data_IF_476279493280
#
_entry.id   IF_476279493280
#
_cell.length_a   1.000
_cell.length_b   1.000
_cell.length_c   1.000
_cell.angle_alpha   90.00
_cell.angle_beta   90.00
_cell.angle_gamma   90.00
#
_symmetry.space_group_name_H-M   'P 1'
#
loop_
_entity.id
_entity.type
_entity.pdbx_description
1 polymer ?
#
# COMPACT_ATOMS: atom_id res chain seq x y z
N UNK A 1 48.53 9.94 -27.11
CA UNK A 1 46.82 10.14 -27.00
C UNK A 1 45.84 9.41 -27.88
N UNK A 2 45.72 7.90 -27.02
CA UNK A 2 44.72 7.15 -28.14
C UNK A 2 43.63 7.73 -28.14
N UNK A 3 42.67 8.27 -29.03
CA UNK A 3 41.08 8.70 -29.16
C UNK A 3 40.24 7.72 -28.28
N UNK A 4 40.21 7.71 -26.71
CA UNK A 4 38.79 6.81 -26.03
C UNK A 4 37.41 7.14 -26.93
N UNK A 5 36.51 6.13 -27.82
CA UNK A 5 35.72 6.39 -28.19
C UNK A 5 34.48 6.34 -26.96
N UNK A 6 34.20 8.00 -27.14
CA UNK A 6 32.68 8.16 -26.56
C UNK A 6 31.54 8.20 -26.83
N UNK A 7 31.17 7.13 -28.14
CA UNK A 7 29.97 7.71 -29.00
C UNK A 7 29.17 6.13 -28.18
N UNK A 8 29.80 5.24 -27.04
CA UNK A 8 28.91 4.14 -26.74
C UNK A 8 27.84 4.84 -26.18
N UNK A 9 28.00 5.22 -24.90
CA UNK A 9 26.89 6.43 -24.42
C UNK A 9 25.96 6.85 -24.91
N UNK A 10 26.38 7.95 -25.80
CA UNK A 10 25.54 7.97 -26.94
C UNK A 10 24.20 7.21 -27.81
N UNK A 11 24.92 5.55 -28.07
CA UNK A 11 24.41 4.99 -28.82
C UNK A 11 23.28 4.34 -27.71
N UNK A 12 23.87 4.03 -26.80
CA UNK A 12 23.19 2.98 -25.56
C UNK A 12 21.83 3.79 -25.43
N UNK A 13 22.13 5.33 -25.65
CA UNK A 13 20.80 6.29 -24.73
C UNK A 13 20.10 6.58 -25.50
N UNK A 14 20.13 7.05 -26.81
CA UNK A 14 19.62 7.73 -27.96
C UNK A 14 19.60 6.31 -29.77
N UNK A 15 20.43 5.67 -29.55
CA UNK A 15 20.33 4.67 -30.44
C UNK A 15 19.66 3.59 -30.95
N UNK A 16 19.58 2.90 -31.98
CA UNK A 16 19.04 1.45 -31.86
C UNK A 16 19.93 0.52 -32.07
N UNK A 17 19.57 -0.80 -31.81
CA UNK A 17 20.34 -2.17 -31.29
C UNK A 17 21.09 -2.79 -32.76
N UNK A 18 20.67 -2.35 -33.97
CA UNK A 18 21.51 -2.45 -34.76
C UNK A 18 22.98 -1.46 -35.24
N UNK A 19 22.83 -0.54 -34.87
CA UNK A 19 23.46 0.55 -34.72
C UNK A 19 24.58 0.21 -33.45
N UNK A 20 24.11 -0.61 -32.63
CA UNK A 20 25.01 -0.94 -31.42
C UNK A 20 25.85 -1.86 -31.70
N UNK A 21 25.04 -2.75 -31.98
CA UNK A 21 25.69 -4.14 -32.17
C UNK A 21 27.20 -3.91 -34.08
N UNK A 22 26.49 -3.22 -34.92
CA UNK A 22 27.61 -2.40 -35.72
C UNK A 22 28.95 -1.86 -35.12
N UNK A 23 28.35 -1.31 -34.08
CA UNK A 23 28.99 -0.18 -33.52
C UNK A 23 30.61 -1.07 -32.93
N UNK A 24 29.99 -2.23 -32.20
CA UNK A 24 30.38 -3.60 -31.30
C UNK A 24 31.72 -3.88 -32.41
N UNK A 25 31.38 -4.29 -33.29
CA UNK A 25 32.04 -4.91 -33.89
C UNK A 25 33.33 -4.08 -34.55
N UNK A 26 33.44 -3.12 -34.24
CA UNK A 26 34.57 -1.97 -35.29
C UNK A 26 34.81 -1.47 -34.03
N UNK A 27 34.71 -1.46 -33.04
CA UNK A 27 35.20 -1.45 -31.55
C UNK A 27 35.85 -1.57 -30.87
N UNK A 28 37.12 -2.14 -30.21
CA UNK A 28 37.48 -3.03 -29.12
C UNK A 28 37.34 -2.68 -27.81
N UNK A 29 37.19 -0.89 -27.46
CA UNK A 29 37.03 -0.63 -26.72
C UNK A 29 35.61 -0.60 -26.34
N UNK A 30 34.85 -0.31 -26.28
CA UNK A 30 33.16 0.11 -26.60
C UNK A 30 32.75 -1.82 -26.44
N UNK A 31 33.30 -2.60 -26.46
CA UNK A 31 33.32 -4.02 -26.30
C UNK A 31 33.47 -4.49 -24.66
N UNK A 32 34.73 -3.87 -24.48
CA UNK A 32 35.40 -4.17 -23.03
C UNK A 32 34.10 -3.15 -22.16
N UNK A 33 33.35 -2.31 -22.46
CA UNK A 33 32.45 -1.65 -21.85
C UNK A 33 31.13 -2.50 -21.54
N UNK A 34 30.51 -2.64 -23.02
CA UNK A 34 29.98 -3.64 -23.11
C UNK A 34 29.57 -5.14 -22.20
N UNK A 35 31.15 -5.53 -22.20
CA UNK A 35 31.29 -6.82 -21.21
C UNK A 35 30.96 -6.54 -19.36
N UNK A 36 31.16 -4.78 -19.63
CA UNK A 36 31.05 -4.37 -18.17
C UNK A 36 29.27 -4.64 -17.56
N UNK A 37 29.17 -3.54 -18.48
CA UNK A 37 27.69 -3.35 -18.62
C UNK A 37 26.44 -4.76 -18.30
N UNK A 38 27.08 -5.48 -19.20
CA UNK A 38 26.34 -6.63 -19.45
C UNK A 38 26.35 -7.84 -17.94
N UNK A 39 27.78 -7.90 -17.04
CA UNK A 39 28.35 -8.12 -15.87
C UNK A 39 27.39 -7.54 -14.86
N UNK A 40 27.11 -5.94 -14.87
CA UNK A 40 26.58 -5.20 -14.28
C UNK A 40 24.76 -5.46 -14.07
N UNK A 41 24.24 -6.06 -15.37
CA UNK A 41 23.25 -6.20 -15.52
C UNK A 41 22.85 -7.57 -14.96
N UNK A 42 23.35 -8.77 -15.46
CA UNK A 42 23.38 -9.75 -14.39
C UNK A 42 22.95 -9.58 -13.22
N UNK A 43 23.90 -8.80 -12.15
CA UNK A 43 24.10 -8.72 -11.15
C UNK A 43 22.76 -7.81 -10.55
N UNK A 44 22.18 -7.35 -11.38
CA UNK A 44 20.77 -6.36 -11.24
C UNK A 44 19.99 -7.44 -10.99
N UNK A 45 19.59 -8.12 -12.05
CA UNK A 45 18.78 -9.49 -12.29
C UNK A 45 18.88 -10.16 -10.69
N UNK A 46 19.88 -10.41 -10.31
CA UNK A 46 19.54 -11.24 -9.10
C UNK A 46 19.41 -11.07 -8.10
N UNK A 47 19.13 -9.23 -7.83
CA UNK A 47 18.71 -8.69 -6.90
C UNK A 47 17.61 -8.34 -6.98
N UNK A 48 17.10 -8.09 -8.21
CA UNK A 48 15.27 -8.09 -8.61
C UNK A 48 14.26 -8.69 -7.60
N UNK A 49 14.14 -10.00 -7.69
CA UNK A 49 13.20 -10.69 -6.60
C UNK A 49 13.55 -10.63 -5.81
N UNK A 50 14.69 -9.99 -4.71
CA UNK A 50 14.33 -9.69 -3.43
C UNK A 50 13.66 -8.62 -3.21
N UNK A 51 13.72 -7.45 -4.28
CA UNK A 51 13.15 -5.64 -3.96
C UNK A 51 11.42 -5.89 -4.36
N UNK A 52 11.00 -7.30 -5.77
CA UNK A 52 10.14 -7.71 -5.98
C UNK A 52 9.01 -8.09 -4.57
N UNK A 53 9.78 -9.12 -3.78
CA UNK A 53 9.20 -9.92 -2.90
C UNK A 53 9.03 -8.78 -1.95
N UNK A 54 9.79 -7.94 -1.59
CA UNK A 54 9.61 -6.87 -0.27
C UNK A 54 8.45 -5.87 -0.74
N UNK A 55 8.19 -5.40 -2.29
CA UNK A 55 7.12 -4.88 -2.67
C UNK A 55 6.21 -5.69 -2.20
N UNK A 56 5.63 -6.56 -2.59
CA UNK A 56 4.72 -7.45 -2.57
C UNK A 56 4.42 -7.96 -1.10
N UNK A 57 5.69 -8.22 0.01
CA UNK A 57 4.88 -7.81 1.14
C UNK A 57 4.10 -6.80 1.99
N UNK A 58 4.75 -5.09 1.90
CA UNK A 58 4.59 -4.23 2.03
C UNK A 58 3.12 -4.05 1.55
N UNK A 59 2.38 -4.56 0.24
CA UNK A 59 1.36 -4.41 -0.08
C UNK A 59 0.00 -5.47 0.59
N UNK A 60 1.06 -6.28 0.95
CA UNK A 60 -0.20 -7.46 1.89
C UNK A 60 -0.68 -6.62 2.64
N UNK A 61 0.46 -6.25 3.61
CA UNK A 61 0.34 -5.37 4.90
C UNK A 61 -0.74 -4.27 5.12
N UNK A 62 -0.75 -3.63 3.46
CA UNK A 62 -1.57 -2.33 3.40
C UNK A 62 -2.64 -2.81 3.33
N UNK A 63 -3.28 -3.82 2.49
CA UNK A 63 -4.36 -4.66 2.36
C UNK A 63 -4.86 -5.00 3.25
N UNK A 64 -4.30 -5.75 4.41
CA UNK A 64 -4.60 -5.69 5.63
C UNK A 64 -5.03 -5.01 6.63
N UNK A 65 -4.52 -4.20 6.84
CA UNK A 65 -4.61 -2.55 7.51
C UNK A 65 -5.90 -2.00 6.91
N UNK A 66 -6.50 -2.02 5.61
CA UNK A 66 -7.47 -1.35 5.13
C UNK A 66 -8.51 -2.01 5.35
N UNK A 67 -8.92 -3.79 4.82
CA UNK A 67 -9.54 -4.72 5.22
C UNK A 67 -9.75 -4.71 7.04
N UNK A 68 -8.90 -4.19 7.87
CA UNK A 68 -9.13 -4.09 9.51
C UNK A 68 -9.81 -2.84 9.64
N UNK A 69 -9.45 -1.72 9.34
CA UNK A 69 -10.37 -0.60 9.30
C UNK A 69 -11.80 -0.62 8.72
N UNK A 70 -11.74 -1.00 7.42
CA UNK A 70 -13.41 -1.23 7.00
C UNK A 70 -14.44 -2.30 8.00
N UNK A 71 -14.03 -3.41 8.46
CA UNK A 71 -14.71 -4.29 9.41
C UNK A 71 -14.65 -3.31 10.80
N UNK A 72 -13.54 -3.31 11.32
CA UNK A 72 -13.58 -1.87 12.26
C UNK A 72 -14.86 -1.44 12.64
N UNK A 73 -14.63 -0.38 11.42
CA UNK A 73 -15.59 1.02 11.53
C UNK A 73 -16.90 0.42 11.11
N UNK A 74 -17.33 -1.08 10.17
CA UNK A 74 -18.68 -1.56 9.85
C UNK A 74 -19.08 -1.95 11.32
N UNK A 75 -18.25 -2.86 12.07
CA UNK A 75 -18.50 -3.84 14.04
C UNK A 75 -18.68 -2.56 14.83
N UNK A 76 -18.34 -0.92 14.90
CA UNK A 76 -18.63 -0.34 15.76
C UNK A 76 -20.03 0.25 15.21
N UNK A 77 -20.11 0.82 13.92
CA UNK A 77 -21.69 1.76 13.58
C UNK A 77 -22.61 0.32 13.84
N UNK A 78 -22.37 -0.62 13.70
CA UNK A 78 -23.71 -1.88 14.08
C UNK A 78 -23.60 -1.64 15.70
N UNK A 79 -22.66 -2.15 16.59
CA UNK A 79 -22.81 -1.57 18.04
C UNK A 79 -23.12 -0.70 18.52
N UNK A 80 -23.05 0.45 17.83
CA UNK A 80 -23.75 2.14 18.33
C UNK A 80 -24.99 2.20 17.91
N UNK A 81 -25.04 0.99 16.68
CA UNK A 81 -26.90 1.65 16.11
C UNK A 81 -27.15 0.55 16.27
N UNK A 82 -27.15 -0.77 17.19
CA UNK A 82 -28.01 -1.94 17.48
C UNK A 82 -28.23 -2.03 19.36
N UNK A 83 -27.18 -1.44 19.83
CA UNK A 83 -27.37 -1.20 21.49
C UNK A 83 -27.69 -0.04 21.56
N UNK A 84 -29.16 0.78 21.74
CA UNK A 84 -29.94 1.71 22.73
C UNK A 84 -28.97 2.34 23.30
N UNK A 85 -28.71 1.47 24.83
CA UNK A 85 -28.19 2.05 25.83
C UNK A 85 -26.21 2.32 25.34
N UNK A 86 -25.81 1.92 24.16
CA UNK A 86 -24.87 2.31 23.99
C UNK A 86 -24.50 3.65 23.21
N UNK A 87 -25.92 4.13 22.37
CA UNK A 87 -25.70 5.29 21.60
C UNK A 87 -26.37 6.15 22.78
N UNK A 88 -27.21 5.94 23.82
CA UNK A 88 -27.46 6.96 24.52
C UNK A 88 -26.43 7.46 25.42
N UNK A 89 -25.77 6.58 26.08
CA UNK A 89 -24.31 6.76 26.98
C UNK A 89 -23.48 7.63 25.94
N UNK A 90 -23.31 7.49 24.49
CA UNK A 90 -22.58 8.37 23.63
C UNK A 90 -23.31 9.81 23.71
N UNK A 91 -24.95 10.00 23.33
CA UNK A 91 -25.24 11.15 23.39
C UNK A 91 -25.35 11.84 24.63
N UNK A 92 -25.88 11.27 25.40
CA UNK A 92 -26.63 12.10 26.42
C UNK A 92 -25.91 11.96 28.20
N UNK A 93 -24.24 11.17 27.43
CA UNK A 93 -24.03 10.88 28.50
C UNK A 93 -24.38 9.52 29.98
N UNK A 94 -25.46 9.01 29.49
CA UNK A 94 -26.13 8.33 30.55
C UNK A 94 -27.13 7.65 30.06
N UNK A 95 -27.40 6.15 30.41
CA UNK A 95 -29.05 5.69 29.14
C UNK A 95 -29.89 6.60 30.33
N UNK A 96 -30.86 6.55 28.89
CA UNK A 96 -32.21 7.07 29.27
C UNK A 96 -32.97 6.01 29.87
N UNK A 97 -33.72 6.44 30.97
CA UNK A 97 -34.97 5.57 31.60
C UNK A 97 -36.43 5.44 31.21
N UNK A 98 -37.07 4.76 31.66
CA UNK A 98 -38.50 4.78 31.52
C UNK A 98 -39.23 6.30 31.13
N UNK A 99 -38.74 6.96 32.52
CA UNK A 99 -39.35 7.97 32.78
C UNK A 99 -38.83 9.37 31.70
N UNK A 100 -37.59 9.10 31.40
CA UNK A 100 -36.97 9.90 30.21
C UNK A 100 -37.62 9.86 29.43
N UNK A 101 -38.11 8.79 28.52
CA UNK A 101 -38.70 8.36 27.55
C UNK A 101 -40.24 8.91 27.64
N UNK A 102 -40.82 9.56 28.81
CA UNK A 102 -41.79 9.98 28.71
C UNK A 102 -42.77 8.73 28.50
N UNK A 103 -42.66 7.50 29.58
CA UNK A 103 -43.17 6.25 29.43
C UNK A 103 -44.11 6.96 31.19
N UNK A 104 -45.44 6.17 31.31
CA UNK A 104 -45.80 6.68 32.47
C UNK A 104 -45.19 5.71 33.47
N UNK A 105 -44.73 5.97 34.63
CA UNK A 105 -43.68 5.49 35.68
C UNK A 105 -44.36 5.85 36.98
N UNK A 106 -44.39 4.65 38.00
CA UNK A 106 -44.96 4.71 39.25
C UNK A 106 -43.73 5.83 40.33
N UNK A 107 -44.07 6.16 41.48
CA UNK A 107 -43.18 6.54 42.32
C UNK A 107 -41.46 5.78 42.61
N UNK A 108 -41.77 4.52 42.27
CA UNK A 108 -40.71 3.40 42.38
C UNK A 108 -39.42 3.52 41.46
N UNK A 109 -40.46 4.24 39.70
CA UNK A 109 -39.28 3.98 38.69
C UNK A 109 -40.18 2.83 37.72
N UNK A 110 -40.74 1.97 37.95
CA UNK A 110 -41.47 1.35 37.18
C UNK A 110 -42.71 1.80 36.32
N UNK A 111 -42.55 0.74 34.60
CA UNK A 111 -44.01 0.86 34.58
C UNK A 111 -45.31 1.08 34.73
N UNK A 112 -46.06 2.18 34.89
CA UNK A 112 -47.62 1.93 35.13
C UNK A 112 -47.90 1.01 34.01
N UNK A 113 -48.96 -0.06 34.60
CA UNK A 113 -49.89 -0.73 33.41
C UNK A 113 -51.29 -0.26 33.92
N UNK A 114 -51.63 0.40 33.48
CA UNK A 114 -53.67 0.82 33.90
C UNK A 114 -54.34 -0.59 33.30
#
# INVERSE_FOLDING_TARGET
MTEKCNKYEAIFTFGNEEMMKSHLQNCPECQKEQEQMNKVSDLLKEVRPYYVQKRKSYAKLKMACAVFAILFSGTVLGVVNLNSDVSDILRYGTTLSADDLGFPVDSYGLLMVE
#
